data_IF_073827352976
#
_entry.id   IF_073827352976
#
_cell.length_a   1.000
_cell.length_b   1.000
_cell.length_c   1.000
_cell.angle_alpha   90.00
_cell.angle_beta   90.00
_cell.angle_gamma   90.00
#
_symmetry.space_group_name_H-M   'P 1'
#
loop_
_entity.id
_entity.type
_entity.pdbx_description
1 polymer ?
#
# COMPACT_ATOMS: atom_id res chain seq x y z
N UNK A 1 -11.02 -13.80 6.98
CA UNK A 1 -10.09 -12.59 7.26
C UNK A 1 -11.51 -11.55 8.24
N UNK A 2 -10.86 -11.32 9.19
CA UNK A 2 -11.44 -10.24 9.84
C UNK A 2 -12.27 -8.74 9.39
N UNK A 3 -13.50 -8.38 9.43
CA UNK A 3 -13.90 -7.53 8.51
C UNK A 3 -12.98 -6.08 8.35
N UNK A 4 -12.34 -5.78 9.34
CA UNK A 4 -11.61 -4.76 9.45
C UNK A 4 -10.15 -4.49 9.34
N UNK A 5 -9.88 -6.22 8.80
CA UNK A 5 -8.50 -6.42 8.47
C UNK A 5 -7.57 -5.81 6.64
N UNK A 6 -6.68 -5.73 6.64
CA UNK A 6 -5.88 -5.29 5.52
C UNK A 6 -4.67 -6.30 5.15
N UNK A 7 -4.90 -5.71 3.83
CA UNK A 7 -3.90 -6.81 2.88
C UNK A 7 -2.88 -6.02 2.30
N UNK A 8 -1.37 -5.91 3.01
CA UNK A 8 -0.29 -5.13 2.32
C UNK A 8 0.36 -5.80 1.51
N UNK A 9 0.94 -5.49 0.84
CA UNK A 9 2.54 -5.90 0.03
C UNK A 9 3.23 -4.75 -0.80
N UNK A 10 4.45 -5.01 -0.48
CA UNK A 10 5.18 -3.90 -1.08
C UNK A 10 5.57 -3.62 -2.34
N UNK A 11 4.88 -4.44 -3.36
CA UNK A 11 4.81 -4.49 -4.72
C UNK A 11 6.32 -4.40 -5.24
N UNK A 12 6.92 -5.45 -6.28
CA UNK A 12 5.86 -5.73 -7.37
C UNK A 12 5.11 -7.47 -7.14
N UNK A 13 4.18 -7.50 -7.62
CA UNK A 13 3.83 -8.97 -6.87
C UNK A 13 3.17 -9.41 -8.02
N UNK A 14 4.09 -10.93 -8.06
CA UNK A 14 4.25 -11.86 -9.43
C UNK A 14 2.08 -12.35 -9.66
N UNK A 15 2.60 -13.54 -8.60
CA UNK A 15 1.29 -15.05 -8.50
C UNK A 15 1.38 -14.64 -7.24
N UNK A 16 1.42 -14.14 -5.93
CA UNK A 16 1.05 -14.35 -4.48
C UNK A 16 -0.28 -13.97 -4.15
N UNK A 17 -0.12 -13.00 -4.74
CA UNK A 17 -1.82 -12.44 -4.73
C UNK A 17 -2.72 -11.99 -6.05
N UNK A 18 -3.48 -12.90 -6.66
CA UNK A 18 -4.33 -13.48 -7.19
C UNK A 18 -5.21 -11.64 -7.60
N UNK A 19 -5.05 -11.54 -8.66
CA UNK A 19 -5.85 -10.14 -9.01
C UNK A 19 -7.64 -9.64 -9.07
N UNK A 20 -8.19 -10.78 -8.34
CA UNK A 20 -9.18 -11.01 -7.70
C UNK A 20 -9.44 -9.99 -6.67
N UNK A 21 -8.35 -10.24 -5.60
CA UNK A 21 -7.89 -9.53 -4.47
C UNK A 21 -8.35 -8.17 -5.03
N UNK A 22 -8.12 -7.67 -5.72
CA UNK A 22 -7.94 -5.90 -6.05
C UNK A 22 -9.35 -5.66 -5.86
N UNK A 23 -10.49 -6.24 -6.06
CA UNK A 23 -11.68 -6.00 -6.02
C UNK A 23 -12.32 -5.74 -4.47
N UNK A 24 -11.43 -6.27 -3.59
CA UNK A 24 -11.79 -6.55 -2.06
C UNK A 24 -11.39 -4.81 -1.28
N UNK A 25 -12.29 -4.13 -0.80
CA UNK A 25 -12.10 -3.11 0.11
C UNK A 25 -10.96 -3.28 0.80
N UNK A 26 -10.43 -4.51 1.25
CA UNK A 26 -9.75 -4.88 2.11
C UNK A 26 -8.38 -4.89 1.78
N UNK A 27 -7.81 -4.56 0.46
CA UNK A 27 -6.52 -4.79 -0.54
C UNK A 27 -5.90 -3.38 -0.66
N UNK A 28 -5.00 -3.02 0.32
CA UNK A 28 -4.15 -1.75 0.61
C UNK A 28 -2.93 -1.39 0.24
N UNK A 29 -2.33 -2.33 -0.77
CA UNK A 29 -1.26 -2.48 -1.02
C UNK A 29 -1.46 -1.23 -2.40
N UNK A 30 -2.23 -0.86 -2.66
CA UNK A 30 -2.48 0.33 -4.19
C UNK A 30 -2.22 1.84 -3.28
N UNK A 31 -3.65 1.95 -2.01
CA UNK A 31 -2.76 2.93 -1.05
C UNK A 31 -1.72 2.92 -0.24
N UNK A 32 -1.19 1.87 -0.02
CA UNK A 32 0.27 1.79 0.49
C UNK A 32 1.36 2.37 0.01
N UNK A 33 0.91 2.15 -2.01
CA UNK A 33 2.26 2.85 -2.73
C UNK A 33 1.70 4.37 -3.16
N UNK A 34 0.37 4.71 -3.05
CA UNK A 34 0.43 6.09 -2.51
C UNK A 34 0.78 6.86 -1.13
N UNK A 35 0.66 6.03 -0.04
CA UNK A 35 1.08 7.00 1.11
C UNK A 35 2.61 6.95 1.18
N UNK A 36 3.21 6.13 0.36
CA UNK A 36 4.62 5.81 0.49
C UNK A 36 5.12 7.43 -0.38
N UNK A 37 4.59 8.03 -1.06
CA UNK A 37 4.51 9.39 -2.09
C UNK A 37 4.82 10.22 -0.73
N UNK A 38 3.84 10.55 -0.02
CA UNK A 38 3.32 11.42 1.56
C UNK A 38 5.00 10.86 2.45
N UNK A 39 4.54 10.20 2.26
CA UNK A 39 5.98 9.97 3.53
C UNK A 39 7.48 10.00 2.93
N UNK A 40 7.83 10.26 1.74
CA UNK A 40 8.89 10.37 1.42
C UNK A 40 8.62 12.26 0.97
N UNK A 41 7.57 12.81 0.54
CA UNK A 41 7.84 14.14 0.68
C UNK A 41 8.15 14.81 2.19
N UNK A 42 7.10 14.15 3.42
CA UNK A 42 7.03 14.63 4.54
C UNK A 42 8.96 14.31 5.11
N UNK A 43 9.34 13.11 4.91
CA UNK A 43 10.71 12.72 4.82
C UNK A 43 11.79 14.19 4.12
N UNK A 44 11.65 14.37 3.12
CA UNK A 44 12.17 15.46 2.72
C UNK A 44 12.16 16.33 3.14
N UNK A 45 11.17 17.13 3.37
CA UNK A 45 10.53 18.27 3.82
C UNK A 45 11.61 18.73 5.68
N UNK A 46 11.60 17.06 6.08
CA UNK A 46 12.16 17.51 7.49
C UNK A 46 13.70 17.46 7.03
N UNK A 47 14.13 16.46 6.23
CA UNK A 47 15.70 16.65 5.98
C UNK A 47 16.19 17.94 5.31
N UNK A 48 15.37 18.84 4.53
CA UNK A 48 15.72 19.67 3.65
C UNK A 48 15.34 20.96 3.91
N UNK A 49 14.60 21.54 4.96
CA UNK A 49 13.99 22.54 5.76
C UNK A 49 14.08 22.62 6.92
#
# INVERSE_FOLDING_TARGET
MKKEAIVMHPLPRVDEIAREVDKDPRAAYFRQAENGLYIRMALLKMILA
#
